data_IF_611536211536
#
_entry.id   IF_611536211536
#
_cell.length_a   1.000
_cell.length_b   1.000
_cell.length_c   1.000
_cell.angle_alpha   90.00
_cell.angle_beta   90.00
_cell.angle_gamma   90.00
#
_symmetry.space_group_name_H-M   'P 1'
#
loop_
_entity.id
_entity.type
_entity.pdbx_description
1 polymer ?
#
# COMPACT_ATOMS: atom_id res chain seq x y z
N UNK A 1 -0.86 -8.13 5.24
CA UNK A 1 0.05 -7.41 4.49
C UNK A 1 0.29 -6.03 4.91
N UNK A 2 -0.37 -5.32 5.06
CA UNK A 2 -0.04 -3.70 5.67
C UNK A 2 1.32 -3.77 6.60
N UNK A 3 0.81 -5.01 7.82
CA UNK A 3 2.22 -5.02 8.77
C UNK A 3 3.39 -5.46 7.98
N UNK A 4 3.69 -6.55 6.97
CA UNK A 4 5.30 -6.44 6.70
C UNK A 4 5.78 -5.65 6.27
N UNK A 5 4.62 -4.32 5.36
CA UNK A 5 5.20 -3.25 4.82
C UNK A 5 5.41 -1.99 6.05
N UNK A 6 4.57 -1.88 7.36
CA UNK A 6 4.90 -1.31 8.59
C UNK A 6 5.93 -1.75 9.27
N UNK A 7 6.36 -3.08 9.30
CA UNK A 7 7.43 -4.06 9.99
C UNK A 7 8.93 -3.44 9.30
N UNK A 8 8.68 -3.79 8.07
CA UNK A 8 10.34 -3.02 7.34
C UNK A 8 10.21 -1.58 7.40
N UNK A 9 9.59 -0.82 6.98
CA UNK A 9 9.44 0.74 7.55
C UNK A 9 10.45 0.81 9.10
N UNK A 10 10.38 -0.02 9.81
CA UNK A 10 10.72 0.36 11.10
C UNK A 10 12.23 -0.14 10.64
N UNK A 11 13.04 -0.81 9.63
CA UNK A 11 13.99 -1.20 9.54
C UNK A 11 15.18 -0.55 8.98
N UNK A 12 16.21 -0.77 9.08
CA UNK A 12 17.53 -0.01 8.52
C UNK A 12 17.59 0.18 7.00
N UNK A 13 17.02 -1.02 5.94
CA UNK A 13 16.73 -1.10 4.75
C UNK A 13 15.60 -1.63 4.32
N UNK A 14 15.28 -0.66 2.91
CA UNK A 14 14.14 -1.14 2.27
C UNK A 14 14.22 -2.02 1.41
N UNK A 15 13.68 -3.54 1.43
CA UNK A 15 13.82 -4.48 0.62
C UNK A 15 13.53 -3.77 -1.03
N UNK A 16 14.24 -4.75 -1.50
CA UNK A 16 14.08 -4.51 -3.11
C UNK A 16 13.09 -5.51 -3.83
N UNK A 17 12.65 -5.14 -4.92
CA UNK A 17 11.52 -5.27 -6.11
C UNK A 17 11.63 -6.72 -5.62
N UNK A 18 12.40 -7.37 -6.09
CA UNK A 18 12.23 -9.40 -5.64
C UNK A 18 12.26 -9.72 -4.39
N UNK A 19 12.61 -9.08 -3.14
CA UNK A 19 12.58 -9.51 -1.97
C UNK A 19 10.75 -9.58 -1.52
N UNK A 20 10.52 -7.93 -2.02
CA UNK A 20 9.13 -7.79 -1.81
C UNK A 20 7.94 -8.72 -2.89
N UNK A 21 8.09 -9.24 -3.72
CA UNK A 21 7.65 -10.30 -4.23
C UNK A 21 7.62 -11.30 -3.58
N UNK A 22 8.75 -11.96 -2.79
CA UNK A 22 8.80 -12.87 -1.80
C UNK A 22 7.72 -12.81 -0.62
N UNK A 23 7.63 -11.62 -0.10
CA UNK A 23 7.29 -10.75 1.28
C UNK A 23 6.00 -11.41 0.95
N UNK A 24 5.13 -10.48 -0.04
CA UNK A 24 3.81 -10.26 0.16
C UNK A 24 3.04 -10.79 -0.40
N UNK A 25 1.76 -10.63 -0.15
CA UNK A 25 0.57 -12.24 -0.65
C UNK A 25 0.53 -11.94 -1.81
N UNK A 26 0.38 -13.58 -2.29
CA UNK A 26 0.40 -14.56 -3.95
C UNK A 26 -1.43 -12.90 -4.22
N UNK A 27 -1.98 -13.00 -3.88
CA UNK A 27 -3.80 -12.18 -3.73
C UNK A 27 -3.02 -10.99 -4.28
N UNK A 28 -2.09 -10.06 -3.14
CA UNK A 28 -2.03 -9.10 -3.59
C UNK A 28 -0.92 -8.76 -4.95
N UNK A 29 -0.03 -9.60 -5.08
CA UNK A 29 0.51 -9.56 -6.37
C UNK A 29 -0.16 -9.73 -7.87
N UNK A 30 -1.22 -10.43 -7.67
CA UNK A 30 -2.44 -11.04 -8.91
C UNK A 30 -2.98 -9.51 -9.25
N UNK A 31 -3.08 -8.89 -7.88
CA UNK A 31 -4.26 -7.83 -8.33
C UNK A 31 -3.52 -6.03 -8.89
N UNK A 32 -1.98 -6.51 -9.26
CA UNK A 32 -0.75 -5.69 -9.33
C UNK A 32 -1.20 -5.87 -10.75
N UNK A 33 -0.79 -4.45 -11.77
CA UNK A 33 -0.76 -4.47 -13.28
C UNK A 33 0.67 -4.35 -13.55
N UNK A 34 1.29 -4.65 -14.46
CA UNK A 34 2.76 -4.48 -14.97
C UNK A 34 2.91 -3.24 -15.53
N UNK A 35 4.69 -2.61 -15.01
CA UNK A 35 4.28 -0.90 -15.31
C UNK A 35 4.25 -0.31 -16.26
N UNK A 36 4.21 -0.94 -17.80
CA UNK A 36 3.67 -0.41 -18.61
C UNK A 36 2.47 -0.41 -19.13
N UNK A 37 1.15 -1.01 -18.44
CA UNK A 37 0.13 -0.16 -17.82
C UNK A 37 -0.31 0.89 -16.97
N UNK A 38 0.58 1.19 -16.21
CA UNK A 38 0.48 2.08 -15.69
C UNK A 38 1.06 3.35 -16.52
N UNK A 39 -0.09 3.70 -17.15
CA UNK A 39 0.06 4.93 -17.90
C UNK A 39 -0.24 6.39 -18.16
N UNK A 40 -1.35 6.11 -16.99
CA UNK A 40 -1.78 7.63 -16.19
C UNK A 40 -1.56 7.56 -15.00
N UNK A 41 -1.89 8.57 -14.21
CA UNK A 41 -2.22 9.24 -12.82
C UNK A 41 -3.37 7.74 -12.38
N UNK A 42 -3.83 6.89 -12.83
CA UNK A 42 -5.57 6.67 -12.27
C UNK A 42 -4.66 5.80 -11.40
N UNK A 43 -5.97 6.28 -10.25
CA UNK A 43 -5.60 6.09 -9.01
C UNK A 43 -6.18 4.58 -8.34
N UNK A 44 -6.57 3.85 -9.42
CA UNK A 44 -7.04 2.59 -9.15
C UNK A 44 -6.06 1.26 -9.75
N UNK A 45 -5.28 1.91 -10.75
CA UNK A 45 -4.26 0.69 -11.04
C UNK A 45 -2.74 0.83 -10.57
N UNK A 46 -2.88 -0.31 -9.96
CA UNK A 46 -1.08 0.28 -8.70
C UNK A 46 -0.15 -1.16 -9.83
N UNK A 47 1.16 -0.82 -10.00
CA UNK A 47 2.60 -2.02 -10.07
C UNK A 47 2.50 -1.97 -8.94
N UNK A 48 3.59 -3.09 -9.02
CA UNK A 48 3.72 -3.39 -7.33
C UNK A 48 5.42 -2.35 -7.26
N UNK A 49 5.63 -2.16 -8.33
CA UNK A 49 6.97 -1.25 -7.66
C UNK A 49 6.79 0.16 -7.32
N UNK A 50 5.42 0.78 -8.45
CA UNK A 50 5.02 2.05 -7.82
C UNK A 50 4.04 2.36 -6.69
N UNK A 51 3.84 0.85 -6.27
CA UNK A 51 3.07 0.65 -4.90
C UNK A 51 4.07 0.97 -3.88
N UNK A 52 5.01 -0.11 -3.80
CA UNK A 52 6.24 -0.16 -2.77
C UNK A 52 6.76 1.66 -2.46
N UNK A 53 6.78 2.04 -3.85
CA UNK A 53 7.78 3.45 -3.54
C UNK A 53 6.88 4.31 -2.84
N UNK A 54 5.66 4.28 -2.71
CA UNK A 54 4.69 5.41 -2.19
C UNK A 54 4.77 4.64 -0.66
N UNK A 55 5.07 3.34 0.04
CA UNK A 55 5.17 3.25 0.99
C UNK A 55 6.20 3.43 2.01
N UNK A 56 7.43 3.34 1.27
CA UNK A 56 8.98 3.94 1.62
C UNK A 56 8.61 5.37 2.85
N UNK A 57 8.90 4.86 3.82
CA UNK A 57 9.12 5.69 5.78
C UNK A 57 9.13 7.10 5.15
N UNK A 58 9.74 7.34 4.38
CA UNK A 58 10.52 8.76 4.20
C UNK A 58 9.38 9.54 3.07
N UNK A 59 8.58 8.89 2.20
CA UNK A 59 8.19 9.44 0.95
C UNK A 59 6.57 9.38 1.83
N UNK A 60 6.07 8.08 2.42
CA UNK A 60 4.89 7.78 3.31
C UNK A 60 4.64 9.15 4.16
N UNK A 61 3.79 10.24 4.00
CA UNK A 61 3.57 11.56 4.46
C UNK A 61 2.13 10.98 5.52
N UNK A 62 1.57 9.64 5.95
CA UNK A 62 0.66 9.26 6.75
C UNK A 62 1.06 8.40 7.35
N UNK A 63 0.63 8.07 8.65
CA UNK A 63 0.34 6.53 9.43
C UNK A 63 -0.33 5.67 9.72
N UNK A 64 -0.42 4.86 9.93
CA UNK A 64 -1.52 4.12 10.17
C UNK A 64 -2.05 3.84 11.66
N UNK A 65 -3.04 4.35 12.22
CA UNK A 65 -3.22 4.25 13.19
C UNK A 65 -4.42 3.37 14.07
N UNK A 66 -5.89 3.19 13.04
CA UNK A 66 -6.63 1.94 13.76
C UNK A 66 -7.02 0.90 12.41
N UNK A 67 -7.28 0.13 12.28
CA UNK A 67 -8.67 -0.53 11.69
C UNK A 67 -9.94 -1.51 12.98
N UNK A 68 -11.04 -0.86 13.04
CA UNK A 68 -11.69 -1.35 13.66
C UNK A 68 -13.36 -1.76 12.92
N UNK A 69 -13.69 -2.90 13.34
CA UNK A 69 -15.06 -3.44 12.55
C UNK A 69 -16.08 -2.03 12.94
N UNK A 70 -17.28 -2.05 12.17
CA UNK A 70 -18.06 -1.14 12.49
C UNK A 70 -19.35 -1.34 11.89
N UNK A 71 -20.68 -1.69 11.98
CA UNK A 71 -21.84 -1.99 11.52
C UNK A 71 -22.37 -2.82 10.27
N UNK A 72 -21.37 -1.63 8.92
CA UNK A 72 -21.28 -2.23 7.85
C UNK A 72 -19.79 -2.13 6.76
N UNK A 73 -18.97 -2.65 7.91
CA UNK A 73 -17.42 -2.51 7.15
C UNK A 73 -16.64 -2.48 8.65
N UNK A 74 -15.29 -1.76 7.63
CA UNK A 74 -13.94 -1.92 8.50
C UNK A 74 -14.12 -0.16 8.97
N UNK A 75 -13.88 0.80 9.66
CA UNK A 75 -13.24 1.58 9.88
C UNK A 75 -12.14 1.95 10.16
N UNK A 76 -11.06 2.26 8.63
CA UNK A 76 -9.71 2.80 8.86
C UNK A 76 -9.53 4.46 9.33
N UNK A 77 -8.85 4.82 10.31
CA UNK A 77 -8.34 5.68 10.59
C UNK A 77 -6.52 6.31 10.18
N UNK A 78 -5.95 6.93 9.96
CA UNK A 78 -4.59 6.92 9.53
C UNK A 78 -4.96 8.35 9.96
N UNK A 79 -3.64 9.00 10.60
CA UNK A 79 -3.05 9.97 10.86
C UNK A 79 -2.10 10.71 9.38
N UNK A 80 -2.36 11.67 9.22
CA UNK A 80 -1.62 12.26 7.94
C UNK A 80 -0.83 13.43 8.52
N UNK A 81 0.47 13.13 8.30
CA UNK A 81 1.55 14.11 8.94
C UNK A 81 1.99 15.10 8.11
N UNK A 82 1.58 14.81 6.70
CA UNK A 82 1.55 16.37 5.40
C UNK A 82 1.12 16.16 4.14
N UNK A 83 0.27 17.19 3.53
CA UNK A 83 -0.24 16.98 2.26
C UNK A 83 0.49 17.77 1.39
N UNK A 84 0.39 17.37 0.25
CA UNK A 84 -0.10 16.30 -0.38
C UNK A 84 -0.02 14.75 0.06
N UNK A 85 -0.32 14.16 0.82
CA UNK A 85 -0.21 12.09 0.70
C UNK A 85 -0.79 11.78 -0.23
N UNK A 86 -0.40 10.45 -0.77
CA UNK A 86 -0.85 9.64 -2.16
C UNK A 86 -1.65 9.31 -1.13
N UNK A 87 -3.08 9.27 -1.15
CA UNK A 87 -4.18 8.60 -0.36
C UNK A 87 -3.79 7.30 -1.51
N UNK A 88 -4.16 7.80 -2.76
CA UNK A 88 -4.70 6.77 -3.93
C UNK A 88 -4.27 4.87 -3.45
N UNK A 89 -2.71 5.11 -3.23
CA UNK A 89 -1.91 3.67 -2.85
C UNK A 89 -3.11 3.22 -2.00
N UNK A 90 -3.22 3.90 -0.95
CA UNK A 90 -4.12 3.37 0.13
C UNK A 90 -4.99 2.94 0.03
N UNK A 91 -6.02 3.74 -0.78
CA UNK A 91 -7.49 3.36 -0.91
C UNK A 91 -7.86 2.03 -2.12
N UNK A 92 -6.88 1.94 -2.70
CA UNK A 92 -6.56 0.64 -3.63
C UNK A 92 -6.22 -0.40 -2.81
N UNK A 93 -5.39 -0.56 -2.33
CA UNK A 93 -4.88 -1.37 -1.04
C UNK A 93 -6.28 -1.98 -0.72
N UNK A 94 -7.12 -1.18 0.36
CA UNK A 94 -8.33 -1.83 0.83
C UNK A 94 -9.29 -2.00 -0.08
N UNK A 95 -9.51 -1.47 -1.86
CA UNK A 95 -10.30 -2.33 -2.34
C UNK A 95 -9.36 -3.32 -2.69
N UNK A 96 -8.73 -3.85 -3.26
CA UNK A 96 -8.54 -4.86 -3.82
C UNK A 96 -8.20 -6.21 -2.47
N UNK A 97 -8.29 -5.93 -1.28
CA UNK A 97 -8.28 -6.46 0.08
C UNK A 97 -9.86 -7.16 0.06
N UNK A 98 -10.74 -5.91 0.25
CA UNK A 98 -11.95 -6.28 -0.21
C UNK A 98 -12.52 -7.31 -1.01
N UNK A 99 -11.81 -7.25 -2.50
CA UNK A 99 -12.52 -8.88 -3.19
C UNK A 99 -11.61 -9.66 -2.90
N UNK A 100 -11.17 -10.40 -2.53
CA UNK A 100 -10.37 -11.81 -2.09
C UNK A 100 -11.16 -12.14 -0.69
#
# INVERSE_FOLDING_TARGET
MLEIVLERSGQSEWPDLEEWKRLLPGWFRAACVDDAEVRDCVIDRWSLRAWIYWFKPELRKWRWWSAEPSDSGVRVTVLVLQRPYLRGALDWLIAVACRT
#
